data_IF_329177272854
#
_entry.id   IF_329177272854
#
_cell.length_a   1.000
_cell.length_b   1.000
_cell.length_c   1.000
_cell.angle_alpha   90.00
_cell.angle_beta   90.00
_cell.angle_gamma   90.00
#
_symmetry.space_group_name_H-M   'P 1'
#
loop_
_entity.id
_entity.type
_entity.pdbx_description
1 polymer ?
#
# COMPACT_ATOMS: atom_id res chain seq x y z
N UNK A 1 16.97 7.78 -19.93
CA UNK A 1 15.69 7.62 -19.70
C UNK A 1 15.04 8.59 -18.53
N UNK A 2 14.88 9.98 -18.39
CA UNK A 2 14.58 10.54 -16.81
C UNK A 2 13.22 10.48 -16.67
N UNK A 3 12.55 9.90 -17.95
CA UNK A 3 10.99 10.23 -17.89
C UNK A 3 10.42 9.22 -17.03
N UNK A 4 11.03 8.00 -16.96
CA UNK A 4 10.55 6.97 -15.89
C UNK A 4 10.41 7.25 -14.61
N UNK A 5 12.04 7.93 -14.02
CA UNK A 5 11.90 8.48 -12.60
C UNK A 5 11.27 9.48 -12.49
N UNK A 6 10.63 10.54 -13.58
CA UNK A 6 9.31 11.80 -13.61
C UNK A 6 8.22 10.89 -12.76
N UNK A 7 7.66 10.12 -13.62
CA UNK A 7 6.81 9.25 -13.25
C UNK A 7 6.67 8.56 -11.68
N UNK A 8 7.29 7.96 -11.43
CA UNK A 8 7.73 7.53 -10.41
C UNK A 8 7.66 8.56 -9.05
N UNK A 9 8.21 9.52 -9.06
CA UNK A 9 7.98 10.65 -8.08
C UNK A 9 6.78 11.13 -8.21
N UNK A 10 6.34 10.79 -9.43
CA UNK A 10 4.85 11.86 -9.15
C UNK A 10 3.48 10.77 -9.14
N UNK A 11 3.93 9.36 -8.95
CA UNK A 11 3.61 8.28 -8.22
C UNK A 11 3.54 8.38 -6.53
N UNK A 12 4.71 8.90 -6.42
CA UNK A 12 5.03 8.69 -4.64
C UNK A 12 4.57 9.87 -4.13
N UNK A 13 4.16 11.44 -4.84
CA UNK A 13 3.44 12.24 -4.55
C UNK A 13 1.76 12.29 -4.77
N UNK A 14 1.43 11.39 -5.57
CA UNK A 14 0.13 10.62 -5.78
C UNK A 14 -0.15 9.76 -4.30
N UNK A 15 0.49 9.18 -4.19
CA UNK A 15 0.16 8.36 -3.31
C UNK A 15 0.32 9.26 -1.69
N UNK A 16 1.18 9.77 -1.61
CA UNK A 16 1.03 10.77 -0.82
C UNK A 16 0.14 11.45 0.29
N UNK A 17 -0.63 12.38 -1.22
CA UNK A 17 -1.44 12.61 -1.04
C UNK A 17 -3.08 11.50 -1.23
N UNK A 18 -3.17 10.55 -1.59
CA UNK A 18 -3.68 9.76 -1.46
C UNK A 18 -3.70 9.23 0.05
N UNK A 19 -3.53 9.19 0.71
CA UNK A 19 -2.85 8.84 2.29
C UNK A 19 -2.84 9.58 2.83
N UNK A 20 -2.41 10.59 2.61
CA UNK A 20 -3.17 12.25 3.82
C UNK A 20 -4.63 12.39 3.98
N UNK A 21 -5.23 12.05 2.50
CA UNK A 21 -6.72 12.08 2.55
C UNK A 21 -7.37 11.12 3.76
N UNK A 22 -7.10 9.72 3.33
CA UNK A 22 -7.43 8.83 3.60
C UNK A 22 -7.04 8.51 5.07
N UNK A 23 -6.10 8.74 5.75
CA UNK A 23 -6.05 9.45 7.26
C UNK A 23 -6.98 10.04 7.36
N UNK A 24 -7.09 10.95 6.78
CA UNK A 24 -7.63 12.15 7.24
C UNK A 24 -9.98 11.78 7.51
N UNK A 25 -9.96 11.30 6.53
CA UNK A 25 -11.56 10.53 6.55
C UNK A 25 -11.69 9.17 7.06
N UNK A 26 -10.30 8.70 7.80
CA UNK A 26 -10.95 7.63 8.83
C UNK A 26 -10.94 8.10 10.66
N UNK A 27 -10.73 9.19 10.72
CA UNK A 27 -10.99 10.25 11.49
C UNK A 27 -12.32 10.50 11.82
N UNK A 28 -13.36 10.59 10.67
CA UNK A 28 -14.51 10.42 10.86
C UNK A 28 -15.50 9.47 10.54
N UNK A 29 -16.03 8.58 11.29
CA UNK A 29 -17.23 7.41 11.85
C UNK A 29 -17.70 7.13 10.44
N UNK A 30 -18.30 8.20 9.90
CA UNK A 30 -18.96 8.35 8.16
C UNK A 30 -18.48 7.69 7.04
N UNK A 31 -16.89 8.31 7.03
CA UNK A 31 -16.12 8.33 6.08
C UNK A 31 -14.99 7.16 6.21
N UNK A 32 -15.15 6.44 7.82
CA UNK A 32 -13.98 5.82 7.50
C UNK A 32 -13.34 4.95 6.75
N UNK A 33 -14.80 4.08 6.59
CA UNK A 33 -14.57 3.05 5.37
C UNK A 33 -13.93 2.98 4.19
N UNK A 34 -14.56 4.45 3.70
CA UNK A 34 -14.25 5.09 1.87
C UNK A 34 -12.17 5.72 2.44
N UNK A 35 -12.00 6.08 3.29
CA UNK A 35 -10.75 6.26 4.02
C UNK A 35 -9.66 5.45 3.75
N UNK A 36 -10.46 3.80 4.73
CA UNK A 36 -9.36 3.08 4.23
C UNK A 36 -9.19 2.27 2.82
N UNK A 37 -10.43 2.68 2.12
CA UNK A 37 -9.91 1.94 0.83
C UNK A 37 -9.31 2.98 -0.10
N UNK A 38 -9.30 4.16 0.38
CA UNK A 38 -8.68 5.44 -0.24
C UNK A 38 -6.77 4.93 -0.31
N UNK A 39 -6.72 4.69 0.87
CA UNK A 39 -5.45 4.05 1.31
C UNK A 39 -4.52 3.43 0.58
N UNK A 40 -5.71 2.17 0.46
CA UNK A 40 -5.47 0.95 -0.11
C UNK A 40 -4.97 1.04 -1.36
N UNK A 41 -5.87 2.19 -2.04
CA UNK A 41 -5.40 2.91 -3.65
C UNK A 41 -4.04 3.37 -3.60
N UNK A 42 -3.79 4.18 -2.75
CA UNK A 42 -2.52 4.76 -2.37
C UNK A 42 -1.21 3.77 -2.31
N UNK A 43 -1.27 2.74 -1.47
CA UNK A 43 -0.53 1.56 -1.78
C UNK A 43 -0.23 0.89 -2.71
N UNK A 44 -1.21 0.48 -3.37
CA UNK A 44 -0.75 -0.15 -4.73
C UNK A 44 0.02 0.15 -5.59
N UNK A 45 -0.66 1.77 -5.89
CA UNK A 45 0.13 2.60 -6.84
C UNK A 45 1.59 2.55 -6.29
N UNK A 46 1.99 3.30 -5.15
CA UNK A 46 3.42 3.02 -4.96
C UNK A 46 3.94 2.04 -5.31
N UNK A 47 4.02 0.83 -4.81
CA UNK A 47 4.47 -0.14 -4.57
C UNK A 47 4.70 -0.65 -6.34
N UNK A 48 3.63 -1.12 -7.32
CA UNK A 48 3.98 -0.41 -8.87
C UNK A 48 4.91 0.26 -8.96
N UNK A 49 4.41 1.13 -8.77
CA UNK A 49 5.76 2.35 -9.20
C UNK A 49 6.90 1.98 -8.76
N UNK A 50 7.23 1.50 -7.78
CA UNK A 50 8.60 0.99 -7.54
C UNK A 50 9.34 0.07 -8.65
N UNK A 51 8.44 -0.81 -9.29
CA UNK A 51 9.00 -1.66 -9.99
C UNK A 51 9.64 -0.67 -11.32
N UNK A 52 9.22 0.53 -11.28
CA UNK A 52 9.87 1.31 -12.41
C UNK A 52 10.86 1.94 -11.90
N UNK A 53 11.48 1.71 -11.27
CA UNK A 53 13.14 2.58 -10.67
C UNK A 53 14.20 1.91 -11.46
N UNK A 54 15.02 2.58 -11.79
CA UNK A 54 16.39 2.12 -12.69
C UNK A 54 17.10 0.95 -11.56
N UNK A 55 17.82 -0.07 -11.75
CA UNK A 55 18.79 -0.61 -11.26
C UNK A 55 17.48 -1.68 -10.53
N UNK A 56 16.86 -2.16 -10.37
CA UNK A 56 15.74 -2.77 -9.65
C UNK A 56 16.39 -4.65 -10.18
N UNK A 57 16.93 -5.07 -9.20
CA UNK A 57 17.24 -6.55 -9.36
C UNK A 57 16.48 -7.82 -8.87
N UNK A 58 16.46 -8.56 -8.75
CA UNK A 58 15.48 -9.63 -8.26
C UNK A 58 14.45 -9.28 -8.46
N UNK A 59 13.39 -8.65 -9.61
CA UNK A 59 12.14 -9.01 -9.86
C UNK A 59 11.55 -10.16 -8.93
N UNK A 60 12.01 -11.26 -9.59
CA UNK A 60 11.03 -12.62 -8.90
C UNK A 60 10.55 -12.87 -7.98
N UNK A 61 12.62 -12.79 -7.13
CA UNK A 61 12.05 -12.58 -5.63
C UNK A 61 11.24 -11.73 -4.72
N UNK A 62 11.31 -10.73 -5.33
CA UNK A 62 10.54 -9.20 -5.37
C UNK A 62 8.89 -9.85 -5.09
N UNK A 63 8.83 -9.89 -6.17
CA UNK A 63 7.11 -10.39 -6.55
C UNK A 63 6.73 -11.82 -5.68
N UNK A 64 7.75 -12.27 -5.37
CA UNK A 64 7.05 -13.54 -4.70
C UNK A 64 7.30 -13.25 -3.22
N UNK A 65 7.88 -12.61 -2.73
CA UNK A 65 8.08 -12.25 -1.01
C UNK A 65 6.81 -11.62 -0.70
N UNK A 66 6.46 -10.40 -1.79
CA UNK A 66 5.33 -9.96 -1.73
C UNK A 66 4.29 -10.78 -1.82
N UNK A 67 3.78 -11.96 -2.26
CA UNK A 67 2.62 -12.51 -2.51
C UNK A 67 2.94 -13.43 -1.58
N UNK A 68 4.06 -13.86 -0.68
CA UNK A 68 3.51 -14.63 0.35
C UNK A 68 2.98 -14.21 1.87
N UNK A 69 4.39 -12.79 1.49
CA UNK A 69 3.51 -12.06 3.00
C UNK A 69 2.48 -11.40 2.78
N UNK A 70 1.75 -10.66 1.55
CA UNK A 70 0.70 -10.23 1.47
C UNK A 70 -0.32 -11.63 1.71
N UNK A 71 -0.42 -12.73 1.24
CA UNK A 71 -1.01 -13.48 1.98
C UNK A 71 -1.08 -14.52 2.93
N UNK A 72 -0.12 -14.73 3.83
CA UNK A 72 0.04 -14.66 5.24
C UNK A 72 -0.60 -13.37 6.21
N UNK A 73 -0.22 -12.51 5.79
CA UNK A 73 -0.56 -11.07 6.84
C UNK A 73 -2.69 -11.13 6.51
N UNK A 74 -2.93 -11.69 5.06
CA UNK A 74 -4.41 -11.09 4.84
C UNK A 74 -5.17 -13.13 5.56
N UNK A 75 -4.32 -13.99 5.31
CA UNK A 75 -5.15 -14.75 6.47
C UNK A 75 -5.43 -14.71 7.72
N UNK A 76 -3.98 -14.42 8.33
CA UNK A 76 -3.66 -14.30 9.71
C UNK A 76 -4.88 -12.62 10.28
N UNK A 77 -4.71 -12.11 9.40
CA UNK A 77 -5.39 -10.81 9.57
C UNK A 77 -7.23 -10.95 9.78
N UNK A 78 -7.79 -11.97 9.24
CA UNK A 78 -9.12 -12.08 8.78
C UNK A 78 -9.47 -13.12 10.04
N UNK A 79 -8.70 -14.28 10.38
CA UNK A 79 -9.07 -15.65 11.69
C UNK A 79 -8.36 -14.98 12.77
N UNK A 80 -8.08 -13.77 13.58
CA UNK A 80 -7.85 -13.20 14.79
C UNK A 80 -9.10 -13.04 15.26
N UNK A 81 -9.65 -12.99 16.64
CA UNK A 81 -10.48 -12.28 17.23
C UNK A 81 -10.14 -11.41 17.78
N UNK A 82 -11.26 -10.06 17.50
CA UNK A 82 -11.73 -8.69 17.86
C UNK A 82 -11.19 -8.42 19.36
N UNK A 83 -10.88 -9.28 20.12
CA UNK A 83 -9.90 -9.18 21.61
C UNK A 83 -8.35 -9.33 21.14
N UNK A 84 -7.86 -9.58 20.54
CA UNK A 84 -6.58 -10.11 19.91
C UNK A 84 -5.86 -8.95 19.25
N UNK A 85 -7.07 -7.92 18.45
CA UNK A 85 -6.52 -6.68 17.39
C UNK A 85 -5.91 -6.14 17.94
N UNK A 86 -5.40 -5.85 19.58
CA UNK A 86 -4.04 -4.63 20.02
C UNK A 86 -3.02 -5.46 19.58
N UNK A 87 -3.06 -6.49 19.48
CA UNK A 87 -1.17 -7.21 19.75
C UNK A 87 -1.55 -7.89 18.09
N UNK A 88 -2.25 -8.07 17.03
CA UNK A 88 -2.21 -7.94 15.88
C UNK A 88 -0.40 -7.40 15.00
#
# INVERSE_FOLDING_TARGET
MTWSLTLVKASYFLAAVMFILGLKRMASPVTARRGIVQAGFGMVIATVATFFLPDMHNLGLMTLAIVLGTALAWWSGKKVAMTDMPQM
#
